data_IF_778492021693
#
_entry.id   IF_778492021693
#
_cell.length_a   1.000
_cell.length_b   1.000
_cell.length_c   1.000
_cell.angle_alpha   90.00
_cell.angle_beta   90.00
_cell.angle_gamma   90.00
#
_symmetry.space_group_name_H-M   'P 1'
#
loop_
_entity.id
_entity.type
_entity.pdbx_description
1 polymer ?
#
# COMPACT_ATOMS: atom_id res chain seq x y z
N UNK A 1 -0.14 16.19 9.94
CA UNK A 1 -0.52 14.98 9.57
C UNK A 1 0.98 14.24 9.20
N UNK A 2 0.87 13.00 8.46
CA UNK A 2 2.20 12.18 8.07
C UNK A 2 1.58 11.66 6.98
N UNK A 3 2.07 11.65 5.81
CA UNK A 3 1.86 10.67 4.55
C UNK A 3 2.55 9.50 4.80
N UNK A 4 2.31 8.61 4.26
CA UNK A 4 3.09 7.50 3.75
C UNK A 4 2.84 6.77 2.38
N UNK A 5 3.34 7.22 1.59
CA UNK A 5 3.72 6.24 0.29
C UNK A 5 4.66 5.22 0.05
N UNK A 6 3.79 4.32 -0.47
CA UNK A 6 4.74 3.00 -0.97
C UNK A 6 4.57 2.84 -2.48
N UNK A 7 5.65 2.75 -2.93
CA UNK A 7 5.41 2.17 -4.48
C UNK A 7 5.98 0.53 -4.38
N UNK A 8 5.57 -0.52 -4.79
CA UNK A 8 5.60 -1.48 -5.73
C UNK A 8 5.70 -2.25 -6.83
N UNK A 9 6.85 -2.79 -7.03
CA UNK A 9 7.13 -3.41 -8.55
C UNK A 9 6.09 -5.08 -8.21
N UNK A 10 5.37 -5.32 -9.02
CA UNK A 10 5.05 -6.76 -8.96
C UNK A 10 6.01 -7.88 -9.24
N UNK A 11 6.08 -8.49 -9.35
CA UNK A 11 6.98 -9.77 -9.41
C UNK A 11 6.95 -10.15 -11.26
N UNK A 12 8.02 -10.35 -11.76
CA UNK A 12 7.95 -10.55 -13.25
C UNK A 12 7.69 -11.55 -13.97
N UNK A 13 7.65 -12.59 -12.53
CA UNK A 13 7.33 -14.12 -13.11
C UNK A 13 5.53 -14.59 -13.16
N UNK A 14 5.07 -13.40 -12.81
CA UNK A 14 3.73 -13.48 -12.33
C UNK A 14 2.77 -13.12 -14.18
N UNK A 15 1.89 -13.42 -14.38
CA UNK A 15 1.23 -13.40 -15.19
C UNK A 15 0.36 -12.36 -15.94
N UNK A 16 -0.09 -11.84 -17.04
CA UNK A 16 -0.50 -10.38 -16.79
C UNK A 16 -2.18 -10.85 -16.05
N UNK A 17 -2.92 -11.73 -16.30
CA UNK A 17 -3.94 -12.27 -15.48
C UNK A 17 -3.37 -12.28 -14.08
N UNK A 18 -2.96 -12.62 -13.55
CA UNK A 18 -2.36 -12.67 -12.14
C UNK A 18 -1.93 -11.75 -11.60
N UNK A 19 -1.18 -10.66 -12.31
CA UNK A 19 -0.93 -9.13 -12.16
C UNK A 19 -1.94 -8.72 -11.89
N UNK A 20 -3.17 -8.61 -12.61
CA UNK A 20 -4.06 -8.03 -12.73
C UNK A 20 -5.21 -8.13 -11.81
N UNK A 21 -5.13 -9.61 -11.33
CA UNK A 21 -6.08 -9.84 -9.78
C UNK A 21 -4.70 -9.49 -8.67
N UNK A 22 -3.59 -9.65 -8.28
CA UNK A 22 -3.05 -9.27 -7.35
C UNK A 22 -3.35 -7.70 -7.25
N UNK A 23 -3.54 -6.95 -8.13
CA UNK A 23 -3.66 -5.53 -8.28
C UNK A 23 -4.96 -5.57 -7.24
N UNK A 24 -5.91 -6.00 -7.63
CA UNK A 24 -7.04 -5.75 -6.85
C UNK A 24 -6.89 -6.29 -5.68
N UNK A 25 -6.58 -7.12 -5.42
CA UNK A 25 -6.37 -7.94 -4.09
C UNK A 25 -5.84 -6.97 -3.03
N UNK A 26 -4.85 -6.38 -3.47
CA UNK A 26 -3.92 -5.47 -2.72
C UNK A 26 -4.40 -4.07 -2.64
N UNK A 27 -5.23 -3.53 -3.53
CA UNK A 27 -6.29 -2.69 -3.23
C UNK A 27 -7.44 -2.66 -2.14
N UNK A 28 -8.29 -3.68 -2.22
CA UNK A 28 -9.37 -3.99 -1.52
C UNK A 28 -8.68 -4.81 0.20
N UNK A 29 -7.76 -5.19 -0.11
CA UNK A 29 -7.33 -5.85 1.24
C UNK A 29 -6.42 -4.21 2.05
N UNK A 30 -5.82 -3.44 1.30
CA UNK A 30 -5.06 -2.40 2.08
C UNK A 30 -6.35 -1.05 2.33
N UNK A 31 -7.17 -0.88 1.18
CA UNK A 31 -8.53 0.29 1.55
C UNK A 31 -9.11 -0.51 2.73
N UNK A 32 -9.61 -1.56 2.49
CA UNK A 32 -10.37 -2.08 3.74
C UNK A 32 -9.90 -2.05 4.82
N UNK A 33 -8.62 -1.15 5.16
CA UNK A 33 -8.29 -1.21 6.31
C UNK A 33 -8.55 0.40 6.70
N UNK A 34 -9.62 1.40 6.18
CA UNK A 34 -9.97 1.93 6.23
C UNK A 34 -10.84 2.37 8.05
N UNK A 35 -10.95 3.12 8.53
CA UNK A 35 -11.90 2.98 9.78
C UNK A 35 -11.60 1.42 10.89
N UNK A 36 -10.60 1.15 10.64
CA UNK A 36 -9.84 0.00 10.98
C UNK A 36 -8.77 0.01 12.55
N UNK A 37 -8.38 1.13 11.82
CA UNK A 37 -6.85 1.14 12.22
C UNK A 37 -6.55 2.58 13.29
N UNK A 38 -6.52 2.82 14.02
CA UNK A 38 -6.57 3.95 15.16
C UNK A 38 -5.59 4.82 14.54
N UNK A 39 -5.56 6.42 14.30
CA UNK A 39 -4.67 7.32 13.30
C UNK A 39 -4.62 7.05 12.28
N UNK A 40 -5.29 6.02 11.38
CA UNK A 40 -4.92 6.27 9.99
C UNK A 40 -6.18 6.89 9.40
N UNK A 41 -6.11 8.12 8.92
CA UNK A 41 -7.01 9.06 8.16
C UNK A 41 -7.80 8.78 7.23
N UNK A 42 -6.64 8.32 6.01
CA UNK A 42 -7.21 7.80 4.56
C UNK A 42 -6.30 7.19 3.85
N UNK A 43 -6.74 6.23 3.07
CA UNK A 43 -5.65 5.10 2.71
C UNK A 43 -6.48 4.75 1.69
N UNK A 44 -5.27 4.88 0.29
CA UNK A 44 -5.92 4.67 -1.02
C UNK A 44 -4.63 3.94 -1.88
N UNK A 45 -5.16 3.08 -2.88
CA UNK A 45 -3.98 2.68 -3.48
C UNK A 45 -4.35 2.36 -4.86
N UNK A 46 -3.20 3.19 -5.88
CA UNK A 46 -3.88 3.20 -7.16
C UNK A 46 -3.23 2.43 -8.23
N UNK A 47 -3.81 1.61 -8.77
CA UNK A 47 -3.41 0.08 -9.94
C UNK A 47 -4.18 -0.03 -10.69
N UNK A 48 -4.83 1.35 -11.24
CA UNK A 48 -4.61 1.79 -12.94
C UNK A 48 -4.54 2.88 -13.19
N UNK A 49 -4.29 3.03 -14.58
CA UNK A 49 -3.84 4.10 -15.37
C UNK A 49 -2.21 3.95 -15.84
N UNK A 50 -1.64 2.72 -15.37
CA UNK A 50 -0.13 2.72 -15.29
C UNK A 50 0.40 3.20 -17.00
N UNK A 51 1.06 3.61 -17.05
CA UNK A 51 2.24 4.07 -18.49
C UNK A 51 3.47 3.31 -18.54
N UNK A 52 3.85 2.80 -19.86
CA UNK A 52 4.54 1.68 -19.68
C UNK A 52 6.28 2.70 -19.44
N UNK A 53 6.23 3.88 -19.22
CA UNK A 53 7.26 4.77 -18.71
C UNK A 53 7.58 4.31 -17.49
N UNK A 54 6.74 3.59 -16.56
CA UNK A 54 6.54 3.65 -15.00
C UNK A 54 7.49 2.37 -14.58
N UNK A 55 8.49 2.57 -13.58
CA UNK A 55 9.09 1.53 -13.13
C UNK A 55 8.02 0.66 -12.05
N UNK A 56 7.40 1.40 -11.08
CA UNK A 56 6.56 0.54 -9.96
C UNK A 56 5.01 0.35 -10.65
N UNK A 57 4.00 -0.61 -10.28
CA UNK A 57 2.78 -0.93 -10.26
C UNK A 57 1.78 -0.40 -10.06
N UNK A 58 1.99 -0.48 -8.73
CA UNK A 58 0.76 -0.43 -7.47
C UNK A 58 1.55 1.05 -6.72
N UNK A 59 0.86 1.68 -6.06
CA UNK A 59 1.12 2.61 -5.15
C UNK A 59 -0.13 3.08 -4.05
N UNK A 60 0.74 3.03 -3.11
CA UNK A 60 0.04 3.25 -2.06
C UNK A 60 -0.06 4.78 -1.05
N UNK A 61 -1.14 5.03 -1.01
CA UNK A 61 -1.26 6.89 -0.74
C UNK A 61 -2.32 6.76 0.85
N UNK A 62 -1.56 7.04 2.04
CA UNK A 62 -1.92 6.70 3.55
C UNK A 62 -1.86 7.91 4.06
N UNK A 63 -2.32 8.51 4.89
CA UNK A 63 -2.38 9.56 5.90
C UNK A 63 -2.56 9.16 7.34
N UNK A 64 -1.69 9.72 8.35
CA UNK A 64 -1.36 9.27 9.53
C UNK A 64 -1.70 10.60 10.50
N UNK A 65 -2.63 10.49 11.28
CA UNK A 65 -2.61 11.96 12.18
C UNK A 65 -0.98 12.25 13.15
N UNK A 66 -0.04 11.19 13.04
CA UNK A 66 1.18 11.35 13.66
C UNK A 66 2.33 10.18 13.31
N UNK A 67 3.54 10.13 13.48
CA UNK A 67 4.42 9.41 13.44
C UNK A 67 3.95 7.91 14.73
N UNK A 68 3.38 8.39 15.30
CA UNK A 68 3.20 6.86 16.80
C UNK A 68 1.80 6.62 15.82
N UNK A 69 1.16 7.02 15.22
CA UNK A 69 -0.03 6.33 14.59
C UNK A 69 0.64 5.32 13.70
N UNK A 70 1.21 6.17 12.91
CA UNK A 70 2.23 5.14 11.46
C UNK A 70 2.81 4.20 12.15
N UNK A 71 3.68 4.30 13.02
CA UNK A 71 4.42 3.33 13.89
C UNK A 71 3.68 2.28 14.31
N UNK A 72 2.25 2.31 15.33
CA UNK A 72 1.61 1.63 15.32
C UNK A 72 1.07 0.39 14.34
N UNK A 73 0.47 1.58 13.31
CA UNK A 73 -0.45 0.48 12.05
C UNK A 73 0.91 -0.25 11.25
N UNK A 74 2.48 -0.12 11.78
CA UNK A 74 3.08 -1.00 10.42
C UNK A 74 2.99 -2.37 11.58
N UNK A 75 2.56 -2.36 12.81
CA UNK A 75 2.70 -3.79 13.61
C UNK A 75 1.01 -3.78 13.84
N UNK A 76 0.42 -3.53 13.62
CA UNK A 76 -1.07 -3.72 13.85
C UNK A 76 -1.25 -4.65 13.06
N UNK A 77 -2.19 -6.15 14.02
CA UNK A 77 -2.44 -7.53 13.66
C UNK A 77 -3.23 -7.19 12.04
N UNK A 78 -4.10 -6.74 12.10
CA UNK A 78 -4.99 -6.39 10.52
C UNK A 78 -4.18 -6.08 9.53
N UNK A 79 -3.31 -5.15 9.39
CA UNK A 79 -2.32 -4.59 8.54
C UNK A 79 -1.50 -5.73 8.15
N UNK A 80 -0.83 -6.35 9.24
CA UNK A 80 -0.10 -7.31 9.18
C UNK A 80 -0.45 -8.18 8.13
N UNK A 81 -1.45 -9.15 8.38
CA UNK A 81 -2.54 -9.98 8.23
C UNK A 81 -2.79 -9.76 6.46
N UNK A 82 -3.41 -8.68 5.77
CA UNK A 82 -2.98 -8.06 4.93
C UNK A 82 -1.52 -8.06 3.64
N UNK A 83 -0.65 -7.23 4.49
CA UNK A 83 0.60 -7.53 3.85
C UNK A 83 1.46 -8.70 3.55
N UNK A 84 1.56 -9.44 4.84
CA UNK A 84 1.94 -11.34 4.41
C UNK A 84 0.60 -11.69 3.60
N UNK A 85 -0.52 -11.83 3.45
CA UNK A 85 -1.37 -12.33 2.43
C UNK A 85 -1.10 -11.78 0.87
N UNK A 86 -1.53 -10.72 0.95
CA UNK A 86 -1.61 -10.05 -0.17
C UNK A 86 -1.29 -9.46 -0.97
N UNK A 87 0.25 -8.77 0.21
CA UNK A 87 1.16 -7.95 -0.83
C UNK A 87 2.61 -8.86 -0.76
N UNK A 88 3.04 -9.15 -0.03
CA UNK A 88 4.63 -9.23 0.35
C UNK A 88 4.54 -10.69 -0.69
N UNK A 89 3.96 -11.40 -0.74
CA UNK A 89 4.10 -12.63 -1.76
C UNK A 89 4.25 -12.34 -2.84
N UNK A 90 3.62 -11.39 -3.49
CA UNK A 90 3.34 -11.05 -5.06
C UNK A 90 4.35 -9.85 -5.11
N UNK A 91 5.30 -9.45 -4.24
CA UNK A 91 6.25 -7.94 -5.00
C UNK A 91 7.35 -8.22 -4.69
N UNK A 92 8.49 -7.78 -5.69
CA UNK A 92 9.77 -7.84 -5.77
C UNK A 92 10.58 -6.92 -5.75
N UNK A 93 9.65 -5.25 -5.27
CA UNK A 93 10.69 -4.44 -4.79
C UNK A 93 9.61 -3.35 -4.18
N UNK A 94 9.79 -2.76 -2.92
CA UNK A 94 9.29 -1.84 -2.03
C UNK A 94 10.36 -0.33 -2.13
N UNK A 95 9.45 0.56 -2.35
CA UNK A 95 10.20 1.95 -2.21
C UNK A 95 8.93 2.65 -1.45
N UNK A 96 9.44 3.13 -0.33
CA UNK A 96 9.15 3.94 0.85
C UNK A 96 9.22 5.08 1.02
N UNK A 97 8.54 6.42 1.04
CA UNK A 97 8.37 7.43 1.36
C UNK A 97 7.69 8.28 2.45
N UNK A 98 8.16 8.09 4.09
CA UNK A 98 7.19 8.96 4.72
C UNK A 98 7.71 10.41 5.36
N UNK A 99 6.49 11.03 5.28
CA UNK A 99 6.96 12.79 5.39
C UNK A 99 5.54 13.64 6.37
N UNK A 100 6.34 14.29 6.83
CA UNK A 100 5.14 15.32 7.44
C UNK A 100 4.63 16.09 6.36
N UNK A 101 3.14 16.41 6.67
CA UNK A 101 2.78 17.31 5.74
C UNK A 101 2.04 18.76 6.92
N UNK A 102 2.49 19.96 7.00
CA UNK A 102 1.67 20.71 7.41
C UNK A 102 0.56 21.25 6.89
N UNK A 103 -0.65 20.86 7.22
CA UNK A 103 -2.18 21.97 6.42
C UNK A 103 -2.80 22.92 7.30
#
# INVERSE_FOLDING_TARGET
>A
MVKHIILWRLKDELSAEEKAKVKQDIKAGLEGLAGRIPGLLSIEVNVDGRLDSSNADVMLDSTFVDEAALKAYAVHPEHVTVADGKVRPYTSLRTCLDYIVNI
#
